data_IF_602078574879
#
_entry.id   IF_602078574879
#
_cell.length_a   1.000
_cell.length_b   1.000
_cell.length_c   1.000
_cell.angle_alpha   90.00
_cell.angle_beta   90.00
_cell.angle_gamma   90.00
#
_symmetry.space_group_name_H-M   'P 1'
#
loop_
_entity.id
_entity.type
_entity.pdbx_description
1 polymer ?
#
# COMPACT_ATOMS: atom_id res chain seq x y z
N UNK A 1 -2.38 14.98 25.64
CA UNK A 1 -3.23 14.74 24.91
C UNK A 1 -3.74 15.77 24.29
N UNK A 2 -3.38 15.73 23.21
CA UNK A 2 -4.39 16.94 22.15
C UNK A 2 -4.89 16.42 20.99
N UNK A 3 -6.13 16.47 21.11
CA UNK A 3 -7.23 16.18 19.91
C UNK A 3 -7.06 17.23 18.92
N UNK A 4 -6.14 16.61 17.97
CA UNK A 4 -5.91 17.00 16.63
C UNK A 4 -5.30 16.64 15.56
N UNK A 5 -5.27 15.55 15.53
CA UNK A 5 -4.72 14.33 14.40
C UNK A 5 -6.00 14.33 13.82
N UNK A 6 -5.63 15.18 12.20
CA UNK A 6 -6.68 15.54 10.94
C UNK A 6 -5.25 13.79 10.65
N UNK A 7 -5.97 13.10 10.38
CA UNK A 7 -5.82 12.30 9.37
C UNK A 7 -4.73 12.69 8.34
N UNK A 8 -2.99 12.73 8.63
CA UNK A 8 -2.85 13.45 7.59
C UNK A 8 -2.32 12.32 6.54
N UNK A 9 -3.05 12.12 5.13
CA UNK A 9 -2.54 11.02 4.31
C UNK A 9 -0.94 10.98 4.54
N UNK A 10 -0.67 9.67 4.64
CA UNK A 10 1.30 10.01 4.58
C UNK A 10 1.66 10.55 2.84
N UNK A 11 2.64 10.89 2.91
CA UNK A 11 3.36 11.40 1.57
C UNK A 11 4.09 9.93 1.42
N UNK A 12 3.97 9.62 0.14
CA UNK A 12 4.94 8.78 -0.53
C UNK A 12 6.10 8.82 -0.86
N UNK A 13 7.41 8.67 -0.22
CA UNK A 13 8.25 9.28 -0.46
C UNK A 13 8.70 7.77 -1.99
N UNK A 14 8.57 7.69 -3.07
CA UNK A 14 9.13 6.88 -4.50
C UNK A 14 10.60 6.59 -4.14
N UNK A 15 10.53 5.01 -4.78
CA UNK A 15 11.58 4.44 -4.05
C UNK A 15 13.35 4.71 -5.36
N UNK A 16 12.55 5.46 -6.65
CA UNK A 16 13.37 5.62 -7.74
C UNK A 16 14.55 6.59 -6.59
N UNK A 17 13.90 7.13 -5.35
CA UNK A 17 15.21 8.11 -4.68
C UNK A 17 16.24 7.25 -4.24
N UNK A 18 15.92 6.16 -3.68
CA UNK A 18 17.16 5.16 -3.02
C UNK A 18 17.81 4.70 -4.52
N UNK A 19 17.02 4.73 -5.87
CA UNK A 19 17.88 4.05 -6.79
C UNK A 19 18.76 5.11 -7.72
N UNK A 20 18.76 6.32 -7.22
CA UNK A 20 19.55 7.57 -7.22
C UNK A 20 20.56 7.04 -6.15
N UNK A 21 20.80 6.76 -5.21
CA UNK A 21 21.87 6.31 -4.29
C UNK A 21 21.38 6.99 -3.16
N UNK A 22 20.05 6.95 -2.37
CA UNK A 22 19.78 7.26 -1.51
C UNK A 22 20.27 5.83 0.07
N UNK A 23 20.79 6.59 0.80
CA UNK A 23 20.83 5.67 2.04
C UNK A 23 20.15 5.83 3.34
N UNK A 24 20.05 4.17 3.76
CA UNK A 24 18.46 3.75 4.94
C UNK A 24 19.71 4.21 6.14
N UNK A 25 19.27 5.14 7.05
CA UNK A 25 19.80 5.34 8.60
C UNK A 25 18.78 5.02 9.33
N UNK A 26 19.02 4.27 10.63
CA UNK A 26 18.77 4.44 12.00
C UNK A 26 18.72 5.68 13.00
N UNK A 27 18.13 5.16 14.14
CA UNK A 27 18.31 6.87 14.76
C UNK A 27 19.48 6.99 15.18
N UNK A 28 20.77 5.83 15.47
CA UNK A 28 22.10 6.14 16.15
C UNK A 28 22.71 6.73 14.32
N UNK A 29 22.08 7.04 13.52
CA UNK A 29 22.60 7.27 11.92
C UNK A 29 23.69 6.29 11.53
N UNK A 30 23.48 5.02 11.52
CA UNK A 30 24.25 4.05 10.76
C UNK A 30 23.41 3.66 9.76
N UNK A 31 23.99 3.67 8.14
CA UNK A 31 23.59 3.02 7.54
C UNK A 31 23.21 1.28 7.69
N UNK A 32 22.30 0.54 7.85
CA UNK A 32 21.97 -0.68 8.31
C UNK A 32 21.59 -1.86 7.48
N UNK A 33 21.37 -1.39 5.71
CA UNK A 33 20.90 -2.38 5.18
C UNK A 33 21.88 -3.73 4.48
N UNK A 34 22.98 -3.22 4.97
CA UNK A 34 24.27 -4.11 4.69
C UNK A 34 23.63 -5.54 6.03
N UNK A 35 22.97 -5.24 6.62
CA UNK A 35 22.68 -6.08 7.76
C UNK A 35 21.71 -7.20 7.12
N UNK A 36 20.84 -6.46 6.21
CA UNK A 36 19.83 -7.50 5.72
C UNK A 36 19.46 -7.38 4.01
N UNK A 37 20.99 -7.15 3.45
CA UNK A 37 20.56 -7.78 1.87
C UNK A 37 21.86 -7.27 1.29
N UNK A 38 22.88 -7.70 0.78
CA UNK A 38 23.77 -7.43 0.12
C UNK A 38 23.01 -6.53 -1.28
N UNK A 39 22.28 -6.04 -1.76
CA UNK A 39 21.49 -5.36 -2.91
C UNK A 39 21.66 -4.13 -1.42
N UNK A 40 22.07 -4.01 -0.72
CA UNK A 40 21.79 -2.76 0.53
C UNK A 40 20.13 -1.96 0.08
N UNK A 41 20.18 -0.90 -0.22
CA UNK A 41 18.78 0.13 -0.56
C UNK A 41 18.31 -0.09 -1.80
N UNK A 42 19.21 -1.15 -3.18
CA UNK A 42 18.73 -1.20 -3.81
C UNK A 42 17.62 -3.00 -3.60
N UNK A 43 17.56 -3.46 -2.53
CA UNK A 43 17.03 -4.32 -2.29
C UNK A 43 15.50 -4.55 -2.69
N UNK A 44 14.45 -5.79 -2.81
CA UNK A 44 13.06 -5.41 -3.10
C UNK A 44 12.51 -4.69 -2.21
N UNK A 45 11.36 -4.30 -1.89
CA UNK A 45 10.97 -3.52 -1.25
C UNK A 45 10.29 -4.02 -0.04
N UNK A 46 9.73 -5.56 -0.21
CA UNK A 46 9.37 -6.02 0.96
C UNK A 46 10.86 -6.39 1.95
N UNK A 47 11.83 -6.71 1.50
CA UNK A 47 13.22 -6.96 2.58
C UNK A 47 13.54 -5.77 2.88
N UNK A 48 13.59 -4.39 2.30
CA UNK A 48 13.65 -2.91 2.75
C UNK A 48 12.39 -2.82 3.34
N UNK A 49 11.53 -2.78 3.50
CA UNK A 49 10.52 -2.55 4.31
C UNK A 49 10.39 -3.39 5.91
N UNK A 50 10.79 -4.82 5.80
CA UNK A 50 10.71 -5.30 6.66
C UNK A 50 12.19 -5.30 7.16
N UNK A 51 13.36 -4.72 6.43
CA UNK A 51 14.86 -4.06 7.88
C UNK A 51 14.46 -2.84 8.26
N UNK A 52 13.43 -1.82 7.59
CA UNK A 52 13.29 -1.05 8.60
C UNK A 52 12.71 -1.12 9.25
N UNK A 53 11.66 -1.93 9.54
CA UNK A 53 10.93 -2.20 11.01
C UNK A 53 11.26 -2.82 11.40
N UNK A 54 12.24 -3.66 11.40
CA UNK A 54 13.40 -4.24 12.48
C UNK A 54 14.33 -3.07 13.43
N UNK A 55 14.72 -2.47 12.27
CA UNK A 55 15.87 -1.32 13.03
C UNK A 55 14.82 -0.34 13.93
N UNK A 56 13.91 -0.07 13.55
CA UNK A 56 12.51 0.75 14.21
C UNK A 56 12.15 0.31 15.56
N UNK A 57 12.22 -1.49 15.71
CA UNK A 57 12.02 -1.49 16.76
C UNK A 57 12.95 -2.36 17.47
N UNK A 58 14.22 -2.24 16.95
CA UNK A 58 15.05 -2.51 17.58
C UNK A 58 16.13 -0.89 18.92
N UNK A 59 15.36 -0.31 17.65
CA UNK A 59 16.22 1.26 18.57
C UNK A 59 15.01 1.79 19.10
N UNK A 60 13.52 1.37 19.00
CA UNK A 60 12.60 2.25 19.44
C UNK A 60 11.98 3.38 19.01
N UNK A 61 12.08 3.40 18.24
CA UNK A 61 11.81 4.61 17.20
C UNK A 61 10.28 4.23 16.48
N UNK A 62 9.90 4.95 15.66
CA UNK A 62 8.58 5.53 14.58
C UNK A 62 9.05 5.65 13.45
N UNK A 63 10.17 5.97 13.13
CA UNK A 63 10.74 5.89 11.62
C UNK A 63 12.28 5.55 11.38
N UNK A 64 12.69 5.88 10.58
CA UNK A 64 14.48 5.51 10.23
C UNK A 64 14.32 7.10 9.39
N UNK A 65 15.72 7.05 9.05
CA UNK A 65 16.29 8.47 7.81
C UNK A 65 16.07 7.98 6.40
N UNK A 66 16.32 8.82 5.35
CA UNK A 66 16.69 8.47 4.17
C UNK A 66 17.65 9.72 4.21
N UNK A 67 19.04 9.10 3.63
CA UNK A 67 19.97 10.13 3.57
C UNK A 67 20.03 10.45 2.12
N UNK A 68 20.16 11.65 1.54
CA UNK A 68 20.57 12.07 0.69
C UNK A 68 21.66 12.96 0.89
N UNK A 69 22.39 13.63 1.61
CA UNK A 69 22.92 14.65 1.63
C UNK A 69 24.02 14.71 0.82
N UNK A 70 24.34 13.24 0.66
CA UNK A 70 25.81 12.93 -0.22
C UNK A 70 24.92 13.06 -1.83
N UNK A 71 24.33 13.23 -2.35
CA UNK A 71 24.02 13.85 -3.51
C UNK A 71 23.92 14.70 -3.69
N UNK A 72 23.80 15.72 -5.06
CA UNK A 72 23.79 16.46 -5.41
C UNK A 72 22.00 17.74 -5.13
N UNK A 73 21.91 18.07 -4.34
CA UNK A 73 20.54 18.91 -3.82
C UNK A 73 19.66 19.26 -5.21
N UNK A 74 20.62 20.20 -6.30
CA UNK A 74 19.91 20.59 -7.79
C UNK A 74 19.50 19.42 -8.36
N UNK A 75 20.55 18.73 -8.26
CA UNK A 75 20.00 17.37 -9.32
C UNK A 75 18.72 16.70 -8.52
N UNK A 76 18.51 16.42 -7.51
CA UNK A 76 17.55 16.06 -6.59
C UNK A 76 16.38 16.43 -6.82
N UNK A 77 16.18 17.65 -6.61
CA UNK A 77 15.19 18.89 -6.55
C UNK A 77 14.47 18.65 -8.73
N UNK A 78 15.30 19.00 -9.53
CA UNK A 78 15.08 18.93 -10.74
C UNK A 78 14.21 17.49 -11.39
N UNK A 79 15.06 16.13 -10.43
CA UNK A 79 15.17 14.80 -10.60
C UNK A 79 13.53 14.57 -9.58
N UNK A 80 12.83 14.70 -9.16
CA UNK A 80 11.80 14.59 -7.67
C UNK A 80 11.30 15.62 -7.40
N UNK A 81 10.90 16.55 -8.29
CA UNK A 81 10.32 17.98 -7.88
C UNK A 81 8.83 17.75 -7.00
N UNK A 82 8.20 16.58 -7.10
CA UNK A 82 7.06 16.33 -6.38
C UNK A 82 7.57 16.24 -4.81
N UNK A 83 8.65 15.23 -4.77
CA UNK A 83 9.29 14.50 -3.61
C UNK A 83 9.86 16.29 -3.02
N UNK A 84 10.72 16.84 -3.25
CA UNK A 84 11.11 17.90 -2.99
C UNK A 84 10.16 19.09 -2.69
N UNK A 85 9.28 19.24 -3.67
CA UNK A 85 8.39 20.26 -3.19
C UNK A 85 7.38 19.90 -1.92
N UNK A 86 7.35 18.85 -1.93
CA UNK A 86 6.36 18.07 -0.40
C UNK A 86 6.99 18.19 0.92
N UNK A 87 8.18 17.60 0.88
CA UNK A 87 9.15 17.60 2.11
C UNK A 87 9.61 19.37 2.23
N UNK A 88 9.50 20.53 1.16
CA UNK A 88 9.77 21.62 1.35
C UNK A 88 8.92 22.31 2.19
N UNK A 89 7.85 21.87 2.04
CA UNK A 89 6.29 22.33 3.16
C UNK A 89 6.46 21.92 4.61
N UNK A 90 7.46 20.89 4.97
CA UNK A 90 7.63 20.25 6.14
C UNK A 90 8.53 20.67 6.87
N UNK A 91 9.15 21.81 6.05
CA UNK A 91 10.87 22.58 6.06
C UNK A 91 11.62 21.39 6.24
N UNK A 92 11.72 20.65 5.54
CA UNK A 92 12.81 19.47 5.34
C UNK A 92 13.19 19.46 3.76
N UNK A 93 14.81 19.45 3.35
CA UNK A 93 14.93 20.10 2.21
C UNK A 93 15.85 18.68 1.74
N UNK A 94 15.24 18.29 0.63
CA UNK A 94 15.93 17.28 -0.10
C UNK A 94 17.26 17.54 -0.71
N UNK A 95 18.42 16.59 -0.44
CA UNK A 95 19.64 16.65 -0.62
C UNK A 95 20.42 17.68 0.75
N UNK A 96 19.95 18.20 1.99
CA UNK A 96 20.51 18.44 2.94
C UNK A 96 20.22 18.21 3.94
N UNK A 97 18.66 17.56 3.88
CA UNK A 97 18.39 17.88 5.63
C UNK A 97 18.08 15.63 5.60
N UNK A 98 17.84 15.46 6.75
CA UNK A 98 17.56 13.73 6.92
C UNK A 98 15.98 13.96 6.70
N UNK A 99 15.24 12.82 5.64
CA UNK A 99 14.24 12.92 5.67
C UNK A 99 13.07 11.63 6.39
N UNK A 100 12.92 12.03 7.51
CA UNK A 100 12.01 10.67 8.08
C UNK A 100 11.22 9.73 7.66
N UNK A 101 11.08 8.51 7.49
CA UNK A 101 10.48 7.51 6.86
C UNK A 101 9.94 6.54 7.31
N UNK A 102 8.82 5.93 7.46
CA UNK A 102 8.66 4.68 8.46
C UNK A 102 7.81 3.80 6.77
N UNK A 103 7.48 2.76 7.24
CA UNK A 103 6.46 1.54 6.27
C UNK A 103 5.28 1.81 5.88
N UNK A 104 4.72 2.34 5.01
CA UNK A 104 3.07 2.36 5.01
C UNK A 104 2.63 1.65 3.96
N UNK A 105 1.67 0.82 4.44
CA UNK A 105 0.52 0.09 2.76
C UNK A 105 0.52 1.13 1.86
N UNK A 106 0.66 0.16 0.83
CA UNK A 106 1.14 0.83 -0.77
C UNK A 106 0.21 0.55 -1.48
N UNK A 107 -0.51 -1.10 -1.48
CA UNK A 107 -0.98 -1.13 -2.47
C UNK A 107 -2.21 -2.77 -1.43
N UNK A 108 -3.11 -2.64 -1.89
CA UNK A 108 -3.93 -4.05 -1.25
C UNK A 108 -4.05 -5.17 -2.48
N UNK A 109 -3.34 -6.28 -1.74
CA UNK A 109 -3.57 -7.67 -2.87
C UNK A 109 -4.65 -8.32 -2.20
N UNK A 110 -5.53 -8.83 -2.77
CA UNK A 110 -6.42 -9.82 -2.30
C UNK A 110 -8.04 -8.94 -2.82
N UNK A 111 -8.83 -8.72 -2.28
CA UNK A 111 -10.07 -8.78 -2.51
C UNK A 111 -11.26 -9.27 -2.95
N UNK A 112 -12.02 -9.03 -4.24
CA UNK A 112 -12.97 -9.83 -4.47
C UNK A 112 -12.80 -11.04 -5.09
N UNK A 113 -13.03 -11.63 -5.32
CA UNK A 113 -12.36 -13.28 -5.70
C UNK A 113 -12.98 -13.48 -7.21
N UNK A 114 -12.23 -13.06 -8.07
CA UNK A 114 -13.00 -13.20 -9.57
C UNK A 114 -12.20 -14.28 -10.28
N UNK A 115 -12.86 -14.64 -11.80
CA UNK A 115 -12.26 -15.67 -12.72
C UNK A 115 -10.99 -14.67 -13.64
N UNK A 116 -10.58 -15.29 -14.30
CA UNK A 116 -9.58 -15.06 -15.55
C UNK A 116 -10.38 -13.84 -16.21
N UNK A 117 -11.57 -13.81 -16.42
CA UNK A 117 -12.61 -12.46 -17.38
C UNK A 117 -13.17 -11.42 -16.82
N UNK A 118 -12.90 -12.19 -14.95
CA UNK A 118 -13.24 -10.38 -14.16
C UNK A 118 -14.56 -11.25 -13.55
N UNK A 119 -15.46 -12.80 -13.67
CA UNK A 119 -16.66 -12.82 -12.73
C UNK A 119 -16.36 -12.35 -11.57
N UNK A 120 -17.35 -12.14 -11.11
CA UNK A 120 -17.40 -12.50 -9.52
C UNK A 120 -18.35 -14.01 -9.35
N UNK A 121 -18.88 -14.94 -8.03
CA UNK A 121 -19.63 -15.54 -7.88
C UNK A 121 -20.79 -14.93 -7.74
N UNK A 122 -21.71 -13.74 -8.23
CA UNK A 122 -22.83 -13.07 -8.15
C UNK A 122 -22.43 -12.60 -9.53
N UNK A 123 -24.07 -12.94 -10.27
CA UNK A 123 -24.73 -12.79 -11.67
C UNK A 123 -24.12 -11.78 -11.86
N UNK A 124 -23.53 -11.32 -13.41
CA UNK A 124 -23.47 -10.30 -14.33
C UNK A 124 -22.44 -8.85 -13.34
N UNK A 125 -21.74 -9.43 -12.11
CA UNK A 125 -21.15 -8.68 -11.76
C UNK A 125 -19.58 -8.63 -11.75
N UNK A 126 -18.59 -7.89 -12.09
CA UNK A 126 -17.61 -7.96 -12.40
C UNK A 126 -16.46 -6.86 -11.30
N UNK A 127 -15.43 -7.81 -10.98
CA UNK A 127 -14.16 -6.75 -10.68
C UNK A 127 -13.14 -6.44 -11.61
N UNK A 128 -12.14 -5.66 -11.07
CA UNK A 128 -10.82 -5.25 -11.90
C UNK A 128 -10.00 -4.28 -11.17
N UNK A 129 -8.56 -4.64 -11.30
CA UNK A 129 -7.82 -3.70 -10.67
C UNK A 129 -8.00 -4.33 -9.16
N UNK A 130 -6.84 -3.26 -7.90
CA UNK A 130 -6.80 -3.30 -6.74
C UNK A 130 -8.08 -3.56 -5.78
N UNK A 131 -9.26 -3.49 -6.31
CA UNK A 131 -10.15 -4.49 -5.41
C UNK A 131 -10.57 -5.82 -5.79
N UNK A 132 -9.68 -6.58 -6.87
CA UNK A 132 -10.35 -8.00 -7.32
C UNK A 132 -9.07 -8.84 -6.97
N UNK A 133 -9.30 -9.82 -6.63
CA UNK A 133 -8.40 -11.09 -6.16
C UNK A 133 -8.49 -12.02 -7.25
N UNK A 134 -7.60 -11.61 -8.72
CA UNK A 134 -7.43 -12.61 -9.78
C UNK A 134 -6.17 -13.62 -9.77
N UNK A 135 -5.23 -13.68 -8.60
CA UNK A 135 -4.18 -14.22 -8.12
C UNK A 135 -2.73 -13.57 -9.04
N UNK A 136 -3.28 -12.99 -9.64
CA UNK A 136 -1.66 -12.50 -10.47
C UNK A 136 -0.67 -11.84 -9.51
N UNK A 137 -0.94 -11.38 -8.86
CA UNK A 137 0.23 -10.65 -7.78
C UNK A 137 0.36 -11.71 -6.59
N UNK A 138 -0.07 -12.97 -6.47
CA UNK A 138 0.16 -13.76 -5.47
C UNK A 138 0.43 -12.96 -4.24
N UNK A 139 1.70 -13.34 -3.18
CA UNK A 139 1.78 -12.46 -2.14
C UNK A 139 2.56 -11.55 -2.12
N UNK A 140 2.92 -11.20 -3.36
CA UNK A 140 3.79 -10.01 -3.28
C UNK A 140 3.52 -9.39 -4.61
N UNK A 141 3.17 -8.08 -5.25
CA UNK A 141 3.14 -7.46 -6.31
C UNK A 141 4.13 -6.72 -6.53
N UNK A 142 4.98 -6.91 -7.87
CA UNK A 142 6.24 -6.50 -8.78
C UNK A 142 5.44 -5.49 -8.96
N UNK A 143 6.34 -4.39 -9.30
CA UNK A 143 6.45 -2.86 -9.63
C UNK A 143 5.81 -2.81 -10.65
N UNK A 144 5.06 -1.82 -10.67
CA UNK A 144 4.34 -1.48 -12.09
C UNK A 144 3.16 -1.95 -12.48
N UNK A 145 3.38 -3.53 -12.23
CA UNK A 145 1.90 -4.52 -12.72
C UNK A 145 0.86 -4.19 -11.99
N UNK A 146 0.20 -2.77 -11.60
CA UNK A 146 -1.07 -3.25 -10.81
C UNK A 146 -1.73 -2.39 -12.21
N UNK A 147 -0.70 -1.44 -13.17
CA UNK A 147 -1.61 -0.57 -14.45
C UNK A 147 -1.95 -1.84 -15.10
N UNK A 148 -0.84 -2.52 -15.46
CA UNK A 148 -0.91 -3.78 -16.43
C UNK A 148 -2.12 -4.56 -15.92
N UNK A 149 -2.15 -5.28 -14.72
CA UNK A 149 -3.86 -5.67 -14.48
C UNK A 149 -4.77 -4.60 -14.80
N UNK A 150 -5.15 -3.92 -14.48
CA UNK A 150 -6.22 -2.91 -15.09
C UNK A 150 -6.37 -3.32 -16.21
N UNK A 151 -5.22 -2.82 -16.98
CA UNK A 151 -5.43 -2.89 -18.51
C UNK A 151 -5.93 -4.12 -19.24
N UNK A 152 -5.09 -5.21 -18.93
CA UNK A 152 -5.66 -6.45 -19.05
C UNK A 152 -6.82 -6.97 -18.97
N UNK A 153 -7.18 -7.02 -17.80
CA UNK A 153 -8.21 -7.59 -17.23
C UNK A 153 -9.57 -6.74 -17.73
N UNK A 154 -9.51 -5.49 -17.49
CA UNK A 154 -10.48 -4.73 -18.16
C UNK A 154 -11.05 -4.55 -19.81
N UNK A 155 -9.89 -4.98 -20.81
CA UNK A 155 -10.20 -5.24 -21.65
C UNK A 155 -10.51 -6.78 -21.99
N UNK A 156 -10.02 -8.23 -21.10
CA UNK A 156 -11.25 -9.19 -20.86
C UNK A 156 -13.11 -8.85 -20.75
N UNK A 157 -12.57 -8.08 -19.41
CA UNK A 157 -14.50 -7.53 -19.04
C UNK A 157 -15.04 -7.33 -20.12
N UNK A 158 -14.53 -6.54 -20.83
CA UNK A 158 -15.08 -5.49 -21.84
C UNK A 158 -15.32 -6.59 -23.02
N UNK A 159 -14.59 -7.91 -23.46
CA UNK A 159 -14.40 -8.72 -24.33
C UNK A 159 -15.83 -9.60 -24.34
N UNK A 160 -15.77 -10.07 -22.89
CA UNK A 160 -16.90 -10.94 -22.32
C UNK A 160 -18.22 -9.81 -22.05
N UNK A 161 -18.25 -9.11 -21.60
CA UNK A 161 -19.73 -7.78 -21.71
C UNK A 161 -19.85 -8.04 -22.84
N UNK A 162 -19.16 -7.61 -23.95
CA UNK A 162 -19.96 -7.70 -25.36
C UNK A 162 -20.42 -9.11 -25.82
N UNK A 163 -19.84 -9.90 -25.68
CA UNK A 163 -20.44 -11.39 -26.22
C UNK A 163 -21.72 -11.46 -24.91
N UNK A 164 -21.84 -10.91 -23.98
CA UNK A 164 -23.34 -11.10 -23.55
C UNK A 164 -24.10 -10.30 -23.18
N UNK A 165 -24.44 -8.71 -24.20
CA UNK A 165 -25.07 -8.00 -23.73
C UNK A 165 -25.97 -8.59 -25.49
N UNK A 166 -27.28 -8.76 -24.92
CA UNK A 166 -28.41 -9.07 -25.90
C UNK A 166 -29.29 -7.70 -25.04
N UNK A 167 -29.23 -6.69 -25.73
CA UNK A 167 -30.07 -5.76 -25.30
C UNK A 167 -31.35 -5.79 -24.93
N UNK A 168 -31.85 -5.88 -23.60
CA UNK A 168 -32.86 -5.97 -22.88
C UNK A 168 -33.37 -4.07 -22.62
N UNK A 169 -34.32 -4.07 -23.24
CA UNK A 169 -34.67 -2.54 -23.66
C UNK A 169 -35.42 -1.72 -22.66
N UNK A 170 -35.40 -2.28 -21.17
CA UNK A 170 -36.46 -2.33 -19.88
C UNK A 170 -35.47 -2.46 -18.99
N UNK A 171 -34.39 -1.42 -18.18
CA UNK A 171 -34.26 -1.31 -16.84
C UNK A 171 -35.01 -0.45 -16.55
N UNK A 172 -35.64 -1.28 -15.10
CA UNK A 172 -36.41 -0.61 -14.47
C UNK A 172 -35.91 -0.16 -12.82
N UNK A 173 -35.38 1.18 -13.12
CA UNK A 173 -34.39 2.11 -12.33
C UNK A 173 -35.50 1.77 -10.61
N UNK A 174 -36.61 1.65 -10.61
CA UNK A 174 -37.49 1.68 -9.09
C UNK A 174 -37.14 1.03 -8.04
N UNK A 175 -36.44 -0.22 -8.48
CA UNK A 175 -35.37 -1.29 -7.65
C UNK A 175 -34.47 -0.75 -6.82
N UNK A 176 -33.75 0.03 -7.07
CA UNK A 176 -32.68 0.75 -6.65
C UNK A 176 -34.05 1.19 -5.20
N UNK A 177 -34.19 0.42 -3.90
CA UNK A 177 -34.41 1.17 -2.85
C UNK A 177 -32.86 1.58 -1.87
N UNK A 178 -32.69 2.68 -1.78
CA UNK A 178 -31.80 3.21 -1.14
C UNK A 178 -32.01 2.92 0.49
N UNK A 179 -31.72 1.75 0.79
CA UNK A 179 -31.79 1.47 2.21
C UNK A 179 -30.20 2.07 3.09
N UNK A 180 -30.83 3.55 3.53
CA UNK A 180 -29.80 4.23 3.90
C UNK A 180 -29.44 3.72 5.80
N UNK A 181 -29.05 2.50 5.31
CA UNK A 181 -28.76 1.90 6.64
C UNK A 181 -26.95 3.02 7.45
N UNK A 182 -27.39 3.41 8.51
CA UNK A 182 -26.82 4.35 9.16
C UNK A 182 -26.21 3.30 10.71
N UNK A 183 -25.54 2.86 9.99
CA UNK A 183 -24.60 1.77 10.74
C UNK A 183 -23.17 2.48 10.94
N UNK A 184 -23.03 2.48 12.28
CA UNK A 184 -21.32 3.39 12.82
C UNK A 184 -20.23 1.74 12.86
N UNK A 185 -19.95 2.05 11.62
CA UNK A 185 -18.75 1.25 11.10
C UNK A 185 -17.31 1.53 12.30
N UNK A 186 -17.47 2.83 12.67
CA UNK A 186 -16.45 3.27 12.98
C UNK A 186 -15.30 2.37 14.31
N UNK A 187 -15.72 1.59 15.36
CA UNK A 187 -15.35 0.58 16.22
C UNK A 187 -14.87 -0.26 15.21
N UNK A 188 -15.72 -0.96 14.59
CA UNK A 188 -15.31 -2.14 13.61
C UNK A 188 -14.07 -2.22 12.95
N UNK A 189 -13.91 -0.87 11.94
CA UNK A 189 -13.03 -0.53 11.40
C UNK A 189 -11.33 -0.27 12.08
N UNK A 190 -11.79 0.94 13.68
CA UNK A 190 -10.62 0.25 14.77
C UNK A 190 -9.85 -0.89 14.81
N UNK A 191 -11.38 -1.53 15.56
CA UNK A 191 -10.11 -3.13 15.29
C UNK A 191 -10.07 -3.75 14.63
N UNK A 192 -10.41 -4.08 13.11
CA UNK A 192 -9.88 -4.35 12.14
C UNK A 192 -8.75 -3.64 11.86
N UNK A 193 -8.87 -2.54 11.96
CA UNK A 193 -7.34 -2.05 11.83
C UNK A 193 -5.85 -2.80 12.79
N UNK A 194 -6.70 -2.71 13.98
CA UNK A 194 -5.56 -2.92 14.75
C UNK A 194 -4.97 -4.51 14.77
N UNK A 195 -6.13 -5.36 14.14
CA UNK A 195 -5.46 -6.55 14.00
C UNK A 195 -4.81 -7.09 13.16
N UNK A 196 -4.89 -5.85 11.88
CA UNK A 196 -4.09 -6.50 10.97
C UNK A 196 -3.06 -6.05 10.98
N UNK A 197 -2.89 -4.62 11.72
CA UNK A 197 -1.00 -3.62 11.97
C UNK A 197 -0.30 -4.53 12.74
N UNK A 198 -0.92 -5.34 13.72
CA UNK A 198 -0.49 -6.02 14.66
C UNK A 198 0.07 -7.82 14.29
N UNK A 199 -1.05 -8.14 13.43
CA UNK A 199 -0.87 -9.67 13.14
C UNK A 199 -0.71 -9.96 11.78
N UNK A 200 -0.76 -8.98 10.83
CA UNK A 200 -1.03 -9.07 9.13
C UNK A 200 -0.14 -8.63 8.59
N UNK A 201 0.64 -7.55 9.24
CA UNK A 201 1.43 -6.07 8.54
C UNK A 201 3.05 -6.78 8.27
N UNK A 202 3.86 -6.13 8.31
CA UNK A 202 5.56 -6.67 7.57
C UNK A 202 5.99 -7.35 7.92
N UNK A 203 5.76 -7.80 8.92
CA UNK A 203 6.11 -9.35 9.35
C UNK A 203 4.78 -10.11 10.06
N UNK A 204 5.31 -11.28 9.69
CA UNK A 204 4.02 -12.46 9.94
C UNK A 204 4.32 -13.48 10.24
N UNK A 205 4.04 -14.33 11.07
CA UNK A 205 3.87 -15.51 11.67
C UNK A 205 2.60 -16.32 11.39
N UNK A 206 2.71 -17.44 11.31
CA UNK A 206 1.39 -18.63 11.72
C UNK A 206 0.72 -18.29 12.44
N UNK A 207 0.92 -18.00 13.97
CA UNK A 207 0.03 -17.86 14.97
C UNK A 207 -0.11 -17.01 14.90
N UNK A 208 0.45 -15.58 14.48
CA UNK A 208 0.05 -14.83 13.94
C UNK A 208 -1.48 -14.52 13.29
N UNK A 209 -1.14 -15.41 12.07
CA UNK A 209 -1.90 -14.99 11.52
C UNK A 209 -3.26 -15.66 11.30
N UNK A 210 -3.60 -17.19 12.08
CA UNK A 210 -4.17 -18.07 12.74
C UNK A 210 -5.13 -16.95 13.84
N UNK A 211 -4.40 -16.13 14.55
CA UNK A 211 -4.85 -15.77 15.66
C UNK A 211 -6.07 -14.74 14.78
N UNK A 212 -5.22 -13.30 14.10
CA UNK A 212 -5.67 -12.50 13.26
C UNK A 212 -7.38 -13.22 12.76
N UNK A 213 -7.14 -14.26 11.87
CA UNK A 213 -8.18 -15.10 11.16
C UNK A 213 -9.23 -15.17 11.72
N UNK A 214 -8.77 -15.81 13.52
CA UNK A 214 -10.03 -15.83 14.23
C UNK A 214 -10.80 -14.72 14.94
N UNK A 215 -10.10 -13.74 15.07
CA UNK A 215 -10.51 -12.34 15.61
C UNK A 215 -11.14 -11.80 14.72
N UNK A 216 -10.96 -11.77 13.43
CA UNK A 216 -12.01 -11.13 12.14
C UNK A 216 -13.32 -11.91 12.17
N UNK A 217 -13.12 -13.43 12.43
CA UNK A 217 -14.26 -14.01 12.18
C UNK A 217 -15.47 -14.01 13.45
N UNK A 218 -14.75 -12.62 14.20
CA UNK A 218 -15.69 -12.66 15.30
C UNK A 218 -16.01 -11.50 15.48
N UNK A 219 -15.92 -10.56 14.21
CA UNK A 219 -16.40 -9.46 13.72
C UNK A 219 -17.67 -9.80 12.88
N UNK A 220 -18.51 -9.87 13.08
CA UNK A 220 -19.78 -10.11 12.57
C UNK A 220 -20.92 -9.26 13.38
#
# INVERSE_FOLDING_TARGET
>A
HSESSKKRQKFLVTEAVRGEGAHLLNSEGERFMSKYSDLLELAPRDKVSQAIYREMYDTWTDHVYLDTRHLDAEFLKNRFPTVYNHLKKENIILGVDLVPVSPVQHFNIGGIKVDIDGHTNMHNLYANGECASNGVHGANRLASNSLLECIVFGNRIAIDINKQITLKENFNSDLINKASYQYNYKPIKKKLGTIMDEYVGIVRTEEGLLFAKNEVKKIE
#
